data_IF_384968592578
#
_entry.id   IF_384968592578
#
_cell.length_a   1.000
_cell.length_b   1.000
_cell.length_c   1.000
_cell.angle_alpha   90.00
_cell.angle_beta   90.00
_cell.angle_gamma   90.00
#
_symmetry.space_group_name_H-M   'P 1'
#
loop_
_entity.id
_entity.type
_entity.pdbx_description
1 polymer ?
#
# COMPACT_ATOMS: atom_id res chain seq x y z
N UNK A 1 17.16 27.89 73.14
CA UNK A 1 16.34 28.76 72.99
C UNK A 1 15.28 28.55 71.52
N UNK A 2 14.69 27.61 71.85
CA UNK A 2 13.30 27.38 71.34
C UNK A 2 12.30 27.93 69.91
N UNK A 3 11.63 27.78 69.58
CA UNK A 3 10.97 26.07 69.82
C UNK A 3 9.95 26.03 68.21
N UNK A 4 10.03 25.03 67.94
CA UNK A 4 8.47 24.54 67.26
C UNK A 4 7.51 24.90 67.73
N UNK A 5 6.21 25.30 66.19
CA UNK A 5 4.66 24.60 66.70
C UNK A 5 4.32 25.29 65.61
N UNK A 6 3.35 24.10 64.56
CA UNK A 6 2.37 23.39 64.61
C UNK A 6 0.88 23.63 65.24
N UNK A 7 -0.31 22.98 64.95
CA UNK A 7 -1.67 22.88 64.98
C UNK A 7 -2.39 23.75 65.02
N UNK A 8 -3.91 23.59 65.04
CA UNK A 8 -4.68 22.59 64.34
C UNK A 8 -6.05 23.04 64.55
N UNK A 9 -7.23 22.33 63.59
CA UNK A 9 -8.52 22.44 64.12
C UNK A 9 -9.73 23.12 63.64
N UNK A 10 -10.71 23.13 63.70
CA UNK A 10 -12.23 21.76 63.16
C UNK A 10 -12.84 22.17 62.22
N UNK A 11 -13.16 21.30 61.56
CA UNK A 11 -14.55 20.49 61.07
C UNK A 11 -15.82 20.77 61.60
N UNK A 12 -16.55 20.34 60.48
CA UNK A 12 -18.30 19.93 60.65
C UNK A 12 -19.10 20.63 59.34
N UNK A 13 -19.42 19.59 59.02
CA UNK A 13 -20.71 19.08 57.55
C UNK A 13 -21.96 19.16 58.73
N UNK A 14 -23.55 18.29 58.91
CA UNK A 14 -23.78 18.54 57.16
C UNK A 14 -25.04 18.93 57.20
N UNK A 15 -25.89 18.71 56.04
CA UNK A 15 -27.09 18.33 55.81
C UNK A 15 -27.90 18.72 54.35
N UNK A 16 -28.90 17.82 54.13
CA UNK A 16 -29.24 17.54 52.91
C UNK A 16 -31.47 18.34 53.09
N UNK A 17 -31.59 18.84 51.97
CA UNK A 17 -33.30 18.52 51.96
C UNK A 17 -34.12 19.16 50.77
N UNK A 18 -33.89 18.49 49.64
CA UNK A 18 -34.68 18.55 48.81
C UNK A 18 -36.59 18.71 49.35
N UNK A 19 -38.11 18.12 48.75
CA UNK A 19 -37.65 18.85 47.67
C UNK A 19 -39.33 19.04 47.59
N UNK A 20 -40.52 20.17 47.02
CA UNK A 20 -41.98 19.51 46.55
C UNK A 20 -42.52 20.19 45.58
N UNK A 21 -43.11 19.73 45.04
CA UNK A 21 -43.78 19.13 43.61
C UNK A 21 -44.82 20.08 43.21
N UNK A 22 -45.80 20.30 42.47
CA UNK A 22 -47.01 19.86 42.41
C UNK A 22 -47.85 20.73 40.95
N UNK A 23 -47.92 19.24 40.09
CA UNK A 23 -48.89 19.45 38.88
C UNK A 23 -49.66 20.27 38.67
N UNK A 24 -50.53 20.99 37.19
CA UNK A 24 -51.47 20.03 36.82
C UNK A 24 -51.81 20.55 35.45
N UNK A 25 -52.04 19.94 34.27
CA UNK A 25 -52.89 19.49 32.99
C UNK A 25 -53.76 20.54 32.49
N UNK A 26 -53.52 20.06 30.98
CA UNK A 26 -54.83 20.12 30.18
C UNK A 26 -54.25 21.44 28.56
N UNK A 27 -54.44 20.96 27.96
CA UNK A 27 -55.26 19.66 26.52
C UNK A 27 -55.61 20.78 25.43
N UNK A 28 -55.26 20.16 24.15
CA UNK A 28 -56.15 20.63 23.17
C UNK A 28 -55.48 21.19 21.94
N UNK A 29 -55.36 20.26 20.91
CA UNK A 29 -55.84 20.31 19.40
C UNK A 29 -54.22 20.62 18.39
N UNK A 30 -53.66 20.17 17.50
CA UNK A 30 -53.27 19.96 16.16
C UNK A 30 -54.03 21.39 15.46
N UNK A 31 -52.78 22.12 14.92
CA UNK A 31 -52.86 21.75 12.75
C UNK A 31 -51.13 21.58 12.42
N UNK A 32 -51.26 20.62 11.56
CA UNK A 32 -50.25 20.20 10.91
C UNK A 32 -49.76 21.51 9.92
N UNK A 33 -48.51 21.71 10.01
CA UNK A 33 -48.08 22.33 8.88
C UNK A 33 -47.01 21.47 7.91
N UNK A 34 -46.60 20.93 6.86
CA UNK A 34 -46.40 20.85 6.26
C UNK A 34 -44.60 20.45 5.94
N UNK A 35 -43.82 19.57 5.59
CA UNK A 35 -42.53 19.61 5.43
C UNK A 35 -42.10 19.62 3.84
N UNK A 36 -41.23 20.29 3.24
CA UNK A 36 -40.77 20.54 1.81
C UNK A 36 -40.15 19.46 2.03
N UNK A 37 -40.70 19.18 -0.07
CA UNK A 37 -40.48 17.95 -0.56
C UNK A 37 -38.61 17.53 -0.42
N UNK A 38 -38.48 16.00 -0.62
CA UNK A 38 -37.13 15.45 -0.33
C UNK A 38 -37.03 15.26 -2.07
N UNK A 39 -35.72 16.00 -2.71
CA UNK A 39 -35.30 15.74 -3.09
C UNK A 39 -34.40 14.60 -3.57
N UNK A 40 -34.83 13.49 -4.32
CA UNK A 40 -34.69 12.19 -5.08
C UNK A 40 -33.13 12.15 -5.42
N UNK A 41 -32.02 11.79 -4.24
CA UNK A 41 -30.84 11.37 -4.62
C UNK A 41 -31.47 10.01 -5.62
N UNK A 42 -30.24 9.90 -6.27
CA UNK A 42 -30.41 8.59 -6.88
C UNK A 42 -29.75 7.43 -6.44
N UNK A 43 -30.38 6.05 -6.08
CA UNK A 43 -29.95 4.96 -6.11
C UNK A 43 -29.03 4.62 -6.81
N UNK A 44 -27.49 4.71 -6.28
CA UNK A 44 -26.41 4.33 -7.14
C UNK A 44 -26.57 2.68 -6.55
N UNK A 45 -27.02 1.94 -7.49
CA UNK A 45 -26.59 0.17 -7.41
C UNK A 45 -25.11 -0.13 -7.21
N UNK A 46 -24.42 -0.93 -6.22
CA UNK A 46 -22.71 -1.18 -6.46
C UNK A 46 -23.14 -1.74 -7.58
N UNK A 47 -22.20 -1.12 -8.92
CA UNK A 47 -21.54 -2.25 -9.59
C UNK A 47 -20.61 -2.77 -9.16
N UNK A 48 -20.43 -3.95 -9.31
CA UNK A 48 -19.64 -5.41 -9.19
C UNK A 48 -18.52 -5.15 -9.79
N UNK A 49 -16.88 -4.77 -8.96
CA UNK A 49 -15.93 -4.81 -9.83
C UNK A 49 -15.72 -5.65 -11.05
N UNK A 50 -14.95 -5.63 -12.50
CA UNK A 50 -15.10 -6.17 -13.35
C UNK A 50 -13.78 -6.91 -13.09
N UNK A 51 -14.54 -8.44 -13.18
CA UNK A 51 -13.13 -9.61 -13.06
C UNK A 51 -11.91 -9.18 -13.63
N UNK A 52 -10.52 -9.56 -12.92
CA UNK A 52 -9.32 -9.07 -13.03
C UNK A 52 -8.69 -10.06 -14.17
N UNK A 53 -9.48 -11.16 -14.45
CA UNK A 53 -8.71 -12.33 -15.93
C UNK A 53 -8.94 -11.03 -17.56
N UNK A 54 -9.97 -10.54 -17.07
CA UNK A 54 -9.84 -9.72 -18.56
C UNK A 54 -8.89 -9.10 -19.20
N UNK A 55 -7.93 -8.38 -18.17
CA UNK A 55 -6.80 -7.61 -18.36
C UNK A 55 -5.21 -7.87 -18.37
N UNK A 56 -5.42 -9.55 -18.36
CA UNK A 56 -4.13 -10.18 -18.03
C UNK A 56 -3.91 -10.97 -19.48
N UNK A 57 -4.91 -10.65 -20.35
CA UNK A 57 -5.14 -11.71 -21.40
C UNK A 57 -3.97 -10.82 -22.94
N UNK A 58 -4.27 -9.54 -22.38
CA UNK A 58 -2.96 -9.14 -23.34
C UNK A 58 -1.89 -8.18 -23.79
N UNK A 59 -0.95 -9.22 -22.42
CA UNK A 59 0.55 -8.41 -22.12
C UNK A 59 1.59 -9.51 -22.55
N UNK A 60 1.27 -10.28 -24.03
CA UNK A 60 2.10 -11.13 -24.88
C UNK A 60 2.63 -10.15 -25.63
N UNK A 61 3.80 -9.70 -25.86
CA UNK A 61 4.53 -9.65 -26.90
C UNK A 61 5.50 -10.77 -27.63
N UNK A 62 5.19 -10.92 -28.71
CA UNK A 62 5.96 -11.94 -29.69
C UNK A 62 7.34 -12.23 -29.52
N UNK A 63 7.81 -13.26 -29.43
CA UNK A 63 8.83 -13.97 -29.47
C UNK A 63 9.60 -14.06 -30.97
N UNK A 64 10.41 -13.57 -31.43
CA UNK A 64 11.13 -13.49 -32.95
C UNK A 64 11.85 -14.93 -32.83
N UNK A 65 11.21 -15.79 -33.56
CA UNK A 65 12.18 -16.82 -34.01
C UNK A 65 12.46 -16.47 -35.80
N UNK A 66 13.74 -16.35 -35.82
CA UNK A 66 13.87 -16.23 -37.27
C UNK A 66 13.83 -17.51 -38.23
N UNK A 67 13.46 -17.20 -39.03
CA UNK A 67 12.86 -18.07 -40.44
C UNK A 67 14.22 -18.73 -40.85
N UNK A 68 14.55 -20.04 -40.75
CA UNK A 68 15.86 -20.89 -42.40
C UNK A 68 14.64 -21.82 -42.76
N UNK A 69 14.25 -21.55 -44.12
CA UNK A 69 13.48 -22.47 -44.73
C UNK A 69 14.44 -23.85 -45.58
N UNK A 70 13.67 -25.26 -45.46
CA UNK A 70 14.62 -25.46 -46.02
C UNK A 70 13.41 -27.16 -46.47
N UNK A 71 13.13 -27.53 -47.98
CA UNK A 71 12.38 -28.36 -48.29
C UNK A 71 12.17 -29.83 -47.96
N UNK A 72 11.27 -30.46 -47.87
CA UNK A 72 10.74 -31.74 -47.67
C UNK A 72 11.40 -33.30 -48.28
N UNK A 73 12.22 -33.88 -47.24
CA UNK A 73 12.68 -35.27 -47.94
C UNK A 73 12.45 -36.23 -47.15
N UNK A 74 12.02 -37.79 -46.96
CA UNK A 74 11.63 -38.93 -46.56
C UNK A 74 11.75 -39.58 -45.05
N UNK A 75 10.45 -40.62 -45.29
CA UNK A 75 10.20 -41.34 -44.21
C UNK A 75 11.71 -41.83 -43.61
N UNK A 76 11.46 -42.09 -42.17
CA UNK A 76 12.44 -43.05 -41.99
C UNK A 76 11.84 -43.29 -40.40
N UNK A 77 11.84 -44.60 -39.73
CA UNK A 77 11.25 -45.41 -38.50
C UNK A 77 12.78 -44.93 -37.26
N UNK A 78 12.58 -44.25 -36.28
CA UNK A 78 13.51 -44.48 -35.41
C UNK A 78 13.09 -43.92 -34.23
N UNK A 79 13.31 -44.91 -33.54
CA UNK A 79 13.38 -45.11 -32.05
C UNK A 79 12.59 -43.55 -31.31
N UNK A 80 11.59 -43.77 -30.37
CA UNK A 80 11.25 -42.66 -29.31
C UNK A 80 12.65 -42.72 -28.42
N UNK A 81 13.40 -41.48 -28.62
CA UNK A 81 14.01 -41.37 -27.26
C UNK A 81 12.79 -40.71 -26.48
N UNK A 82 13.17 -40.92 -25.11
CA UNK A 82 12.05 -40.02 -24.31
C UNK A 82 13.16 -38.72 -23.73
N UNK A 83 12.52 -37.53 -23.98
CA UNK A 83 12.84 -36.27 -23.90
C UNK A 83 13.13 -36.72 -22.29
N UNK A 84 13.96 -37.02 -21.41
CA UNK A 84 14.23 -36.45 -19.88
C UNK A 84 14.15 -35.40 -20.20
N UNK A 85 12.93 -34.14 -19.75
CA UNK A 85 13.07 -33.31 -18.66
C UNK A 85 13.83 -33.12 -17.61
N UNK A 86 14.94 -32.40 -17.84
CA UNK A 86 15.95 -32.29 -16.24
C UNK A 86 14.90 -31.65 -15.74
N UNK A 87 14.48 -32.20 -14.31
CA UNK A 87 14.15 -31.71 -13.07
C UNK A 87 15.18 -31.44 -12.28
N UNK A 88 15.05 -30.35 -12.39
CA UNK A 88 16.09 -29.62 -10.95
C UNK A 88 16.17 -30.08 -10.06
N UNK A 89 16.77 -30.10 -9.08
CA UNK A 89 16.82 -30.25 -7.47
C UNK A 89 16.45 -29.45 -6.56
N UNK A 90 15.63 -29.11 -5.71
CA UNK A 90 15.20 -27.93 -4.97
C UNK A 90 16.52 -27.37 -4.77
N UNK A 91 17.69 -28.14 -4.30
CA UNK A 91 18.93 -26.90 -3.63
C UNK A 91 19.45 -26.44 -4.96
N UNK A 92 19.44 -27.44 -6.65
CA UNK A 92 19.43 -26.17 -7.79
C UNK A 92 18.91 -24.76 -7.87
N UNK A 93 17.61 -25.27 -7.71
CA UNK A 93 16.48 -24.37 -7.89
C UNK A 93 16.66 -22.71 -7.14
N UNK A 94 17.32 -23.12 -5.54
CA UNK A 94 17.22 -22.40 -4.68
C UNK A 94 18.50 -21.80 -5.35
N UNK A 95 19.68 -22.80 -5.37
CA UNK A 95 21.11 -21.97 -5.76
C UNK A 95 20.50 -20.92 -6.94
N UNK A 96 20.10 -21.37 -7.83
CA UNK A 96 19.78 -20.12 -9.06
C UNK A 96 19.19 -19.31 -9.12
N UNK A 97 17.87 -19.46 -8.05
CA UNK A 97 17.12 -18.37 -7.76
C UNK A 97 18.24 -17.60 -6.46
N UNK A 98 18.68 -17.72 -5.77
CA UNK A 98 20.02 -16.70 -5.00
C UNK A 98 20.88 -15.67 -6.17
N UNK A 99 21.34 -16.69 -6.99
CA UNK A 99 22.61 -15.68 -8.18
C UNK A 99 21.61 -14.96 -8.94
N UNK A 100 20.11 -15.06 -9.48
CA UNK A 100 19.44 -14.07 -10.26
C UNK A 100 19.13 -13.19 -8.86
N UNK A 101 18.71 -13.19 -7.63
CA UNK A 101 18.25 -11.95 -6.39
C UNK A 101 19.70 -11.27 -6.44
N UNK A 102 20.98 -11.52 -6.38
CA UNK A 102 22.03 -11.35 -6.43
C UNK A 102 22.51 -10.53 -7.72
N UNK A 103 22.47 -11.09 -8.86
CA UNK A 103 22.42 -10.30 -9.97
C UNK A 103 21.65 -9.01 -10.10
N UNK A 104 20.32 -9.06 -9.61
CA UNK A 104 19.49 -7.73 -9.55
C UNK A 104 19.83 -7.09 -8.21
N UNK A 105 20.71 -7.37 -7.20
CA UNK A 105 20.41 -6.55 -5.89
C UNK A 105 21.69 -5.86 -5.97
N UNK A 106 22.40 -6.60 -7.09
CA UNK A 106 24.18 -5.75 -7.71
C UNK A 106 23.67 -4.88 -8.46
N UNK A 107 22.68 -5.08 -9.17
CA UNK A 107 22.27 -4.12 -10.62
C UNK A 107 21.71 -3.09 -10.24
N UNK A 108 20.72 -3.34 -9.03
CA UNK A 108 20.29 -2.77 -8.80
C UNK A 108 19.86 -1.95 -7.27
N UNK A 109 19.70 -0.46 -6.44
CA UNK A 109 19.39 -0.58 -4.98
C UNK A 109 18.43 -1.05 -5.11
N UNK A 110 17.77 -0.89 -3.25
CA UNK A 110 16.63 -1.12 -3.00
C UNK A 110 15.70 0.09 -3.23
N UNK A 111 16.06 1.08 -3.12
CA UNK A 111 15.42 2.89 -3.41
C UNK A 111 16.45 3.18 -4.33
N UNK A 112 15.96 3.98 -5.17
CA UNK A 112 16.75 4.94 -6.48
C UNK A 112 16.76 5.73 -5.74
N UNK A 113 17.64 6.71 -6.55
CA UNK A 113 17.72 8.19 -6.86
C UNK A 113 16.56 8.80 -7.57
N UNK A 114 15.80 9.48 -7.46
CA UNK A 114 14.97 10.11 -8.20
C UNK A 114 14.90 10.53 -9.06
N UNK A 115 14.27 10.28 -10.47
CA UNK A 115 14.72 10.79 -11.71
C UNK A 115 13.60 11.64 -12.97
N UNK A 116 14.06 12.28 -13.72
CA UNK A 116 12.97 13.08 -14.91
C UNK A 116 12.14 11.27 -15.06
N UNK A 117 10.82 12.07 -15.37
CA UNK A 117 9.82 11.21 -15.74
C UNK A 117 10.50 10.71 -17.50
N UNK A 118 11.05 11.52 -18.19
CA UNK A 118 11.63 11.62 -19.61
C UNK A 118 12.81 10.16 -19.74
N UNK A 119 13.17 9.94 -18.40
CA UNK A 119 13.73 8.22 -18.60
C UNK A 119 12.88 7.21 -18.81
N UNK A 120 11.64 7.58 -18.24
CA UNK A 120 10.77 6.47 -18.32
C UNK A 120 10.73 6.05 -20.24
N UNK A 121 9.88 7.35 -21.10
CA UNK A 121 9.63 8.01 -21.97
C UNK A 121 10.99 7.05 -22.92
N UNK A 122 12.01 7.14 -22.06
CA UNK A 122 13.35 6.46 -23.01
C UNK A 122 13.18 4.76 -23.59
N UNK A 123 13.25 4.37 -22.16
CA UNK A 123 13.04 2.82 -22.18
C UNK A 123 11.66 2.38 -22.72
N UNK A 124 10.91 2.96 -23.27
CA UNK A 124 9.83 2.74 -24.34
C UNK A 124 10.20 3.20 -25.78
N UNK A 125 11.53 3.49 -25.64
CA UNK A 125 11.81 4.67 -27.26
C UNK A 125 11.35 3.45 -28.23
N UNK A 126 12.08 2.16 -28.15
CA UNK A 126 12.15 0.99 -29.34
C UNK A 126 10.59 0.20 -29.23
N UNK A 127 9.84 0.56 -27.88
CA UNK A 127 8.90 -0.06 -27.71
C UNK A 127 7.58 0.25 -28.49
N UNK A 128 6.26 -0.23 -27.58
CA UNK A 128 4.87 0.47 -27.84
C UNK A 128 4.84 2.08 -27.97
N UNK A 129 4.36 2.67 -29.30
CA UNK A 129 4.23 4.40 -29.32
C UNK A 129 2.92 4.11 -28.42
N UNK A 130 2.33 3.45 -27.78
CA UNK A 130 0.98 3.55 -27.10
C UNK A 130 1.41 4.28 -25.90
N UNK A 131 2.45 3.37 -25.46
CA UNK A 131 3.09 3.62 -23.83
C UNK A 131 3.78 5.00 -24.20
N UNK A 132 4.38 5.11 -24.92
CA UNK A 132 5.24 6.46 -25.28
C UNK A 132 4.75 8.13 -24.97
N UNK A 133 3.11 7.50 -26.02
CA UNK A 133 1.89 8.22 -25.89
C UNK A 133 1.16 8.88 -24.53
N UNK A 134 1.01 8.00 -23.96
CA UNK A 134 0.45 7.84 -22.42
C UNK A 134 1.64 8.56 -21.41
N UNK A 135 2.49 8.02 -21.74
CA UNK A 135 3.92 9.01 -20.63
C UNK A 135 4.03 10.11 -21.19
N UNK A 136 3.98 10.59 -22.27
CA UNK A 136 3.66 11.82 -22.40
C UNK A 136 2.64 12.76 -22.15
N UNK A 137 1.40 12.09 -22.08
CA UNK A 137 0.87 12.70 -21.41
C UNK A 137 0.52 12.78 -19.98
N UNK A 138 0.70 11.82 -19.34
CA UNK A 138 1.46 11.81 -17.79
C UNK A 138 1.86 12.61 -17.55
N UNK A 139 3.57 12.83 -18.24
CA UNK A 139 4.51 14.44 -18.25
C UNK A 139 3.63 16.07 -18.11
N UNK A 140 2.65 16.09 -18.51
CA UNK A 140 1.69 17.42 -17.91
C UNK A 140 1.69 17.62 -16.29
N UNK A 141 1.56 15.91 -15.84
CA UNK A 141 0.84 16.26 -14.24
C UNK A 141 1.51 15.54 -12.99
N UNK A 142 2.87 14.67 -13.94
CA UNK A 142 4.06 14.29 -13.60
C UNK A 142 5.31 14.68 -13.82
N UNK A 143 6.45 14.70 -13.07
CA UNK A 143 7.83 15.37 -13.80
C UNK A 143 8.68 14.47 -13.07
N UNK A 144 8.29 13.20 -12.00
CA UNK A 144 9.80 12.60 -11.66
C UNK A 144 9.08 11.15 -11.22
N UNK A 145 9.96 10.28 -11.41
CA UNK A 145 9.63 8.89 -11.05
C UNK A 145 11.15 8.14 -10.18
N UNK A 146 10.50 7.47 -9.42
CA UNK A 146 11.80 6.83 -8.54
C UNK A 146 11.88 5.22 -8.45
N UNK A 147 13.01 4.62 -9.14
CA UNK A 147 12.68 3.19 -9.06
C UNK A 147 12.91 2.66 -7.82
N UNK A 148 12.08 1.18 -7.68
CA UNK A 148 12.36 0.46 -6.10
C UNK A 148 12.07 -0.70 -6.55
N UNK A 149 13.86 -1.78 -6.25
CA UNK A 149 13.53 -2.94 -5.74
C UNK A 149 13.25 -3.28 -4.50
N UNK A 150 12.78 -2.84 -3.60
CA UNK A 150 12.45 -2.84 -2.68
C UNK A 150 11.05 -2.08 -2.23
N UNK A 151 10.30 -1.77 -1.04
CA UNK A 151 9.06 -1.40 -0.93
C UNK A 151 8.73 0.25 -1.35
N UNK A 152 7.99 0.21 -2.55
CA UNK A 152 8.13 1.86 -2.93
C UNK A 152 7.29 2.45 -2.26
N UNK A 153 5.68 1.60 -1.71
CA UNK A 153 4.76 2.69 -0.74
C UNK A 153 5.90 2.67 0.71
N UNK A 154 6.22 2.39 1.25
CA UNK A 154 7.11 2.23 2.55
C UNK A 154 7.97 3.87 1.87
N UNK A 155 8.82 3.37 0.87
CA UNK A 155 9.64 4.96 1.16
C UNK A 155 8.71 5.90 0.85
N UNK A 156 7.84 6.25 -0.45
CA UNK A 156 6.83 6.94 -1.06
C UNK A 156 6.35 7.65 0.74
N UNK A 157 6.01 7.02 1.66
CA UNK A 157 4.96 7.38 2.57
C UNK A 157 6.31 7.61 3.97
N UNK A 158 7.44 7.85 4.37
CA UNK A 158 8.20 8.07 4.63
C UNK A 158 8.47 9.33 4.13
N UNK A 159 8.69 9.72 3.33
CA UNK A 159 8.99 10.68 2.26
C UNK A 159 8.55 11.59 2.45
N UNK A 160 6.94 11.30 2.00
CA UNK A 160 5.55 12.16 2.17
C UNK A 160 5.80 13.10 3.60
N UNK A 161 5.57 12.09 4.84
CA UNK A 161 5.98 12.58 6.11
C UNK A 161 7.29 13.54 6.11
N UNK A 162 8.45 12.72 5.73
CA UNK A 162 9.62 14.00 5.97
C UNK A 162 9.66 15.11 5.28
N UNK A 163 8.55 15.00 4.52
CA UNK A 163 8.96 16.89 3.48
C UNK A 163 7.77 17.54 3.70
N UNK A 164 6.94 16.88 4.64
CA UNK A 164 5.78 18.23 5.05
C UNK A 164 6.40 18.42 6.68
N UNK A 165 7.66 19.46 6.85
CA UNK A 165 7.77 19.48 7.94
C UNK A 165 7.11 20.84 8.39
N UNK A 166 5.97 21.45 7.70
CA UNK A 166 5.08 22.33 8.17
C UNK A 166 3.66 21.88 8.62
N UNK A 167 3.70 20.43 8.75
CA UNK A 167 2.41 19.55 8.71
C UNK A 167 3.08 18.39 10.10
N UNK A 168 3.07 19.28 11.23
CA UNK A 168 3.09 17.98 12.35
C UNK A 168 2.81 17.00 12.86
N UNK A 169 1.24 17.28 12.57
CA UNK A 169 -0.01 16.43 12.80
C UNK A 169 0.33 14.99 11.42
N UNK A 170 0.47 15.56 10.58
CA UNK A 170 1.10 14.38 10.02
C UNK A 170 1.79 13.35 10.29
N UNK A 171 3.29 13.77 10.72
CA UNK A 171 4.07 12.91 11.35
C UNK A 171 3.74 12.28 12.86
N UNK A 172 2.66 12.70 13.47
CA UNK A 172 2.01 12.58 14.71
C UNK A 172 0.95 11.31 14.28
N UNK A 173 0.60 11.79 12.88
CA UNK A 173 -0.90 10.62 12.32
C UNK A 173 0.44 9.21 11.92
N UNK A 174 1.39 9.64 11.23
CA UNK A 174 2.22 8.74 10.68
C UNK A 174 2.62 7.52 12.08
N UNK A 175 3.17 8.36 13.16
CA UNK A 175 3.61 7.85 14.28
C UNK A 175 2.51 6.92 14.85
N UNK A 176 1.14 7.60 15.01
CA UNK A 176 0.27 6.96 15.87
C UNK A 176 -0.14 5.60 14.87
N UNK A 177 -0.01 5.71 13.24
CA UNK A 177 -0.68 4.70 12.54
C UNK A 177 0.36 3.54 12.52
N UNK A 178 1.90 3.55 13.00
CA UNK A 178 2.51 2.75 13.63
C UNK A 178 2.40 2.02 14.98
N UNK A 179 1.69 2.75 15.50
CA UNK A 179 1.78 2.02 17.00
C UNK A 179 0.82 1.73 17.62
N UNK A 180 -0.44 2.05 16.63
CA UNK A 180 -1.47 1.41 16.30
C UNK A 180 -1.65 -0.38 15.76
N UNK A 181 -0.88 0.00 14.83
CA UNK A 181 -0.23 -1.15 14.05
C UNK A 181 0.25 -2.48 14.64
N UNK A 182 0.44 -2.52 15.54
CA UNK A 182 0.77 -3.42 17.03
C UNK A 182 -0.06 -3.97 17.97
N UNK A 183 -1.51 -2.90 17.95
CA UNK A 183 -2.58 -3.55 18.54
C UNK A 183 -3.57 -4.68 17.45
N UNK A 184 -2.95 -3.77 15.75
CA UNK A 184 -3.90 -4.84 14.82
C UNK A 184 -3.41 -6.33 15.17
N UNK A 185 -2.28 -6.34 14.99
CA UNK A 185 -0.83 -7.58 15.27
C UNK A 185 -1.30 -8.14 15.90
N UNK A 186 -1.71 -7.73 17.33
CA UNK A 186 -1.76 -8.78 18.12
C UNK A 186 -3.31 -9.46 18.32
N UNK A 187 -4.37 -8.23 17.77
CA UNK A 187 -6.22 -8.69 17.76
C UNK A 187 -5.49 -9.65 16.20
N UNK A 188 -4.71 -10.06 15.84
CA UNK A 188 -4.78 -11.39 14.64
C UNK A 188 -3.69 -12.24 14.94
N UNK A 189 -3.68 -12.38 16.51
CA UNK A 189 -3.00 -13.53 16.83
C UNK A 189 -1.43 -13.78 16.62
N UNK A 190 -0.82 -12.61 16.03
CA UNK A 190 0.48 -12.72 16.15
C UNK A 190 1.03 -12.79 17.18
N UNK A 191 2.15 -13.40 17.37
CA UNK A 191 2.92 -13.60 18.66
C UNK A 191 4.08 -12.41 18.56
N UNK A 192 3.88 -11.10 19.96
CA UNK A 192 4.96 -10.30 20.35
C UNK A 192 6.33 -10.40 19.58
N UNK A 193 6.89 -11.46 19.66
CA UNK A 193 8.30 -12.06 19.97
C UNK A 193 8.72 -12.03 18.35
N UNK A 194 7.61 -12.53 17.57
CA UNK A 194 7.90 -13.29 16.22
C UNK A 194 7.59 -11.69 15.47
N UNK A 195 7.20 -10.58 15.88
CA UNK A 195 6.92 -9.52 14.80
C UNK A 195 7.90 -8.20 15.58
N UNK A 196 8.22 -8.06 16.89
CA UNK A 196 8.85 -6.90 17.54
C UNK A 196 9.92 -5.97 17.28
N UNK A 197 10.73 -6.69 16.66
CA UNK A 197 12.09 -6.68 16.17
C UNK A 197 11.86 -5.63 14.53
N UNK A 198 10.58 -6.05 14.09
CA UNK A 198 10.11 -5.27 12.72
C UNK A 198 9.58 -4.63 13.24
N UNK A 199 8.78 -4.22 14.08
CA UNK A 199 8.13 -2.99 14.59
C UNK A 199 8.94 -2.13 14.94
N UNK A 200 9.78 -2.30 15.84
CA UNK A 200 10.29 -1.14 16.45
C UNK A 200 11.54 -0.36 15.24
N UNK A 201 12.03 -1.78 14.59
CA UNK A 201 12.76 -0.65 13.58
C UNK A 201 12.00 0.15 12.59
N UNK A 202 10.72 -0.09 12.22
CA UNK A 202 9.70 0.67 11.57
C UNK A 202 9.68 2.17 12.32
N UNK A 203 9.12 1.71 13.63
CA UNK A 203 8.61 2.81 14.76
C UNK A 203 9.92 3.52 14.69
N UNK A 204 11.37 3.55 15.14
CA UNK A 204 12.31 4.04 15.28
C UNK A 204 12.85 5.33 13.74
N UNK A 205 12.73 4.79 12.57
CA UNK A 205 12.63 5.25 11.39
C UNK A 205 11.33 6.31 11.16
N UNK A 206 10.41 5.91 11.33
CA UNK A 206 9.06 7.02 11.55
C UNK A 206 9.58 8.20 12.97
N UNK A 207 9.68 7.86 13.76
CA UNK A 207 9.76 8.60 14.85
C UNK A 207 11.28 9.81 14.58
N UNK A 208 11.92 9.26 13.96
CA UNK A 208 13.39 9.97 13.55
C UNK A 208 13.61 10.04 12.24
N UNK A 209 12.39 10.45 11.54
CA UNK A 209 12.30 11.12 10.01
C UNK A 209 12.20 12.46 10.17
N UNK A 210 11.75 13.44 10.76
CA UNK A 210 11.51 14.38 10.77
C UNK A 210 13.09 14.82 11.33
N UNK A 211 13.89 14.52 11.73
CA UNK A 211 15.72 14.76 12.02
C UNK A 211 16.25 14.54 11.23
N UNK A 212 16.27 14.01 9.73
CA UNK A 212 16.40 13.94 8.88
C UNK A 212 16.87 15.13 8.16
N UNK A 213 18.57 15.39 8.35
CA UNK A 213 18.60 16.91 7.31
C UNK A 213 18.40 17.03 5.77
N UNK A 214 18.48 15.98 5.52
CA UNK A 214 18.00 15.79 3.74
C UNK A 214 17.42 14.19 3.41
N UNK A 215 16.62 14.95 2.31
CA UNK A 215 16.24 13.34 1.76
C UNK A 215 17.31 12.00 1.44
N UNK A 216 18.61 12.43 0.96
CA UNK A 216 19.43 10.96 1.07
C UNK A 216 19.67 10.64 2.24
N UNK A 217 19.35 10.77 3.62
CA UNK A 217 19.68 10.17 4.62
C UNK A 217 18.36 9.19 5.20
N UNK A 218 17.41 9.73 4.36
CA UNK A 218 16.20 8.90 4.67
C UNK A 218 16.40 7.82 3.55
N UNK A 219 17.00 7.77 1.78
CA UNK A 219 17.71 7.15 0.73
C UNK A 219 18.56 6.24 1.81
N UNK A 220 19.50 6.38 2.14
CA UNK A 220 20.36 5.54 3.09
C UNK A 220 19.91 4.67 4.02
N UNK A 221 19.01 4.90 4.70
CA UNK A 221 18.30 3.57 5.37
C UNK A 221 17.45 3.11 4.59
N UNK A 222 16.72 3.18 3.80
CA UNK A 222 15.95 2.62 2.77
C UNK A 222 17.08 1.84 1.83
N UNK A 223 18.51 1.87 1.35
CA UNK A 223 19.23 1.61 0.88
C UNK A 223 19.77 0.36 1.82
N UNK A 224 20.05 0.41 2.63
CA UNK A 224 20.33 -0.66 4.07
C UNK A 224 19.25 -1.91 3.98
N UNK A 225 19.74 -2.80 3.36
CA UNK A 225 19.34 -4.39 3.77
C UNK A 225 18.69 -4.64 4.85
N UNK A 226 18.85 -4.35 6.09
CA UNK A 226 18.55 -4.96 7.42
C UNK A 226 16.89 -4.14 7.63
N UNK A 227 17.35 -2.58 7.49
CA UNK A 227 16.48 -1.41 7.93
C UNK A 227 15.20 -1.72 6.44
N UNK A 228 15.72 -1.72 5.65
CA UNK A 228 14.57 -1.39 4.21
C UNK A 228 13.60 -3.37 4.69
N UNK A 229 14.36 -4.20 4.97
CA UNK A 229 13.69 -5.34 5.03
C UNK A 229 12.93 -5.54 6.07
N UNK A 230 13.38 -4.60 7.46
CA UNK A 230 12.73 -5.09 8.55
C UNK A 230 11.36 -4.25 8.41
N UNK A 231 11.10 -2.78 7.83
CA UNK A 231 10.13 -2.08 7.16
C UNK A 231 9.57 -2.77 6.25
N UNK A 232 9.51 -3.43 5.28
CA UNK A 232 8.32 -4.27 3.97
C UNK A 232 8.18 -5.61 5.03
N UNK A 233 8.87 -6.53 5.61
CA UNK A 233 8.17 -7.60 7.01
C UNK A 233 7.26 -6.72 7.50
N UNK A 234 7.34 -5.43 8.18
CA UNK A 234 6.44 -4.80 9.32
C UNK A 234 5.09 -4.74 8.36
N UNK A 235 4.89 -3.99 7.25
CA UNK A 235 4.74 -3.81 6.36
C UNK A 235 3.39 -5.24 5.93
N UNK A 236 4.28 -6.01 5.70
CA UNK A 236 3.55 -7.30 4.94
C UNK A 236 2.76 -8.12 6.02
N UNK A 237 3.38 -8.00 7.57
CA UNK A 237 2.38 -8.43 8.47
C UNK A 237 1.06 -7.54 8.88
N UNK A 238 1.71 -6.23 8.72
CA UNK A 238 0.38 -5.63 9.02
C UNK A 238 -0.75 -5.66 7.57
N UNK A 239 -0.53 -5.63 6.79
CA UNK A 239 -1.53 -6.05 5.76
C UNK A 239 -1.71 -7.89 6.14
N UNK A 240 -1.35 -8.59 6.17
CA UNK A 240 -1.73 -9.61 7.11
C UNK A 240 -2.76 -9.96 8.14
N UNK A 241 -2.24 -8.78 8.79
CA UNK A 241 -3.45 -8.87 10.11
C UNK A 241 -4.30 -8.04 10.08
N UNK A 242 -4.20 -7.08 9.44
CA UNK A 242 -5.92 -6.21 8.74
C UNK A 242 -6.63 -7.39 7.77
N UNK A 243 -5.73 -8.23 7.10
CA UNK A 243 -7.00 -8.97 6.17
C UNK A 243 -7.87 -10.38 7.30
N UNK A 244 -7.19 -10.71 8.53
CA UNK A 244 -7.00 -11.77 9.58
C UNK A 244 -8.23 -11.34 10.14
N UNK A 245 -8.35 -9.72 10.67
CA UNK A 245 -9.25 -9.27 11.55
C UNK A 245 -10.15 -9.03 10.28
N UNK A 246 -10.53 -9.08 9.63
CA UNK A 246 -11.27 -8.01 8.78
C UNK A 246 -11.81 -9.49 7.25
N UNK A 247 -11.68 -11.11 7.90
CA UNK A 247 -11.91 -11.76 6.55
C UNK A 247 -12.87 -12.13 6.15
N UNK A 248 -14.09 -11.96 6.75
CA UNK A 248 -15.66 -11.91 6.26
C UNK A 248 -15.71 -11.44 4.89
N UNK A 249 -15.20 -9.70 5.02
CA UNK A 249 -15.21 -9.04 3.86
C UNK A 249 -14.25 -9.56 2.69
N UNK A 250 -12.94 -10.29 2.83
CA UNK A 250 -12.27 -10.62 2.00
C UNK A 250 -11.90 -12.06 1.37
N UNK A 251 -12.89 -13.10 2.12
CA UNK A 251 -13.24 -14.59 1.63
C UNK A 251 -13.53 -14.32 0.21
N UNK A 252 -14.67 -13.86 -0.13
CA UNK A 252 -15.02 -14.18 -1.52
C UNK A 252 -13.95 -13.55 -2.78
N UNK A 253 -12.66 -13.31 -2.51
CA UNK A 253 -11.85 -12.87 -3.39
C UNK A 253 -10.81 -14.11 -3.52
N UNK A 254 -10.61 -14.79 -2.46
CA UNK A 254 -10.20 -15.57 -2.07
C UNK A 254 -9.59 -17.04 -3.17
N UNK A 255 -8.84 -17.66 -3.47
CA UNK A 255 -8.89 -18.86 -4.39
C UNK A 255 -10.03 -20.07 -3.94
N UNK A 256 -11.31 -20.59 -4.77
CA UNK A 256 -12.09 -21.61 -4.05
C UNK A 256 -11.15 -23.13 -3.02
N UNK A 257 -11.74 -22.55 -1.86
CA UNK A 257 -11.09 -23.72 -1.05
C UNK A 257 -9.99 -23.34 0.13
N UNK A 258 -9.52 -22.14 -0.30
CA UNK A 258 -8.05 -21.26 0.20
C UNK A 258 -8.91 -20.67 1.28
N UNK A 259 -8.31 -20.93 2.53
CA UNK A 259 -8.91 -19.98 3.88
C UNK A 259 -7.74 -18.94 3.86
N UNK A 260 -8.25 -17.32 4.34
CA UNK A 260 -7.67 -16.58 4.87
C UNK A 260 -6.05 -16.81 5.44
N UNK A 261 -6.25 -17.80 6.45
CA UNK A 261 -4.70 -18.13 7.31
C UNK A 261 -3.42 -18.02 5.97
N UNK A 262 -3.92 -19.17 5.15
CA UNK A 262 -3.51 -19.71 3.96
C UNK A 262 -2.64 -18.80 3.21
N UNK A 263 -3.69 -17.98 2.39
CA UNK A 263 -3.34 -16.55 1.65
C UNK A 263 -2.26 -16.33 2.42
N UNK A 264 -2.79 -15.37 3.43
CA UNK A 264 -1.78 -15.03 4.23
C UNK A 264 -0.85 -15.33 4.22
N UNK A 265 -0.42 -16.50 4.60
CA UNK A 265 1.07 -17.21 4.88
C UNK A 265 1.69 -17.49 3.33
N UNK A 266 1.00 -17.02 2.01
CA UNK A 266 1.87 -17.94 1.14
C UNK A 266 1.87 -17.10 0.11
N UNK A 267 0.88 -16.01 0.13
CA UNK A 267 0.94 -14.78 -0.72
C UNK A 267 1.30 -13.87 -0.46
N UNK A 268 0.88 -12.84 1.11
CA UNK A 268 1.12 -11.59 1.91
C UNK A 268 2.24 -11.36 2.92
N UNK A 269 2.85 -12.76 3.59
CA UNK A 269 3.69 -12.71 4.70
C UNK A 269 4.93 -13.14 4.21
N UNK A 270 5.34 -13.48 3.14
CA UNK A 270 6.44 -14.28 2.08
C UNK A 270 7.12 -13.23 2.00
N UNK A 271 8.48 -12.78 1.67
CA UNK A 271 9.42 -11.97 1.18
C UNK A 271 9.49 -12.59 -0.01
N UNK A 272 10.05 -11.36 -1.04
CA UNK A 272 10.05 -11.45 -2.30
C UNK A 272 8.70 -12.09 -3.16
N UNK A 273 7.92 -12.48 -2.73
CA UNK A 273 6.56 -12.08 -3.46
C UNK A 273 5.56 -11.12 -3.85
N UNK A 274 5.02 -11.19 -4.93
CA UNK A 274 4.83 -9.49 -5.25
C UNK A 274 3.45 -9.35 -4.60
N UNK A 275 3.13 -7.49 -4.87
CA UNK A 275 2.14 -7.15 -3.65
C UNK A 275 0.93 -7.22 -4.51
N UNK A 276 -0.31 -7.70 -4.69
CA UNK A 276 -1.36 -8.33 -4.89
C UNK A 276 -2.20 -6.98 -4.47
N UNK A 277 -3.17 -6.52 -4.81
CA UNK A 277 -4.53 -5.48 -4.99
C UNK A 277 -4.98 -5.63 -3.00
N UNK A 278 -4.71 -6.78 -3.11
CA UNK A 278 -5.48 -6.99 -1.91
C UNK A 278 -4.55 -6.52 -0.79
N UNK A 279 -2.90 -6.62 -0.46
CA UNK A 279 -2.13 -6.05 -0.04
C UNK A 279 -2.33 -4.81 0.14
N UNK A 280 -2.64 -3.85 -1.08
CA UNK A 280 -2.86 -2.33 -1.55
C UNK A 280 -3.77 -1.63 -0.69
N UNK A 281 -5.26 -2.58 -0.64
CA UNK A 281 -6.31 -2.51 -0.29
C UNK A 281 -6.25 -2.51 1.12
N UNK A 282 -5.26 -3.41 2.29
CA UNK A 282 -5.32 -3.69 3.88
C UNK A 282 -4.35 -2.48 3.85
N UNK A 283 -2.94 -2.16 3.34
CA UNK A 283 -2.50 -1.17 3.72
C UNK A 283 -2.63 0.37 4.29
N UNK A 284 -3.60 0.89 2.79
CA UNK A 284 -4.34 1.60 2.72
C UNK A 284 -5.83 2.22 4.08
N UNK A 285 -6.06 1.20 4.40
CA UNK A 285 -6.97 0.94 5.14
C UNK A 285 -6.42 0.41 6.49
N UNK A 286 -5.29 0.15 6.77
CA UNK A 286 -5.02 -0.06 8.32
C UNK A 286 -3.91 0.94 8.60
N UNK A 287 -3.23 1.38 7.78
CA UNK A 287 -2.57 2.60 7.99
C UNK A 287 -3.42 4.26 7.80
N UNK A 288 -4.77 4.39 7.29
CA UNK A 288 -5.40 5.25 7.16
C UNK A 288 -4.93 6.68 6.05
N UNK A 289 -3.99 5.92 5.00
CA UNK A 289 -3.63 6.97 4.30
C UNK A 289 -4.57 6.33 2.38
N UNK A 290 -4.07 7.51 1.30
CA UNK A 290 -4.51 6.89 0.26
C UNK A 290 -3.48 6.87 -0.39
N UNK A 291 -3.60 5.71 -1.40
CA UNK A 291 -3.17 5.14 -2.38
C UNK A 291 -3.59 5.71 -3.91
N UNK A 292 -2.99 6.24 -5.05
CA UNK A 292 -3.16 6.24 -6.52
C UNK A 292 -2.05 4.97 -7.27
N UNK A 293 -2.81 4.09 -7.89
CA UNK A 293 -1.73 3.29 -8.81
C UNK A 293 -1.83 3.79 -10.32
N UNK A 294 -1.03 4.30 -10.85
CA UNK A 294 -1.20 4.47 -12.34
C UNK A 294 -0.56 3.36 -13.19
N UNK A 295 -1.92 2.77 -13.73
CA UNK A 295 -1.31 1.72 -14.73
C UNK A 295 -1.11 1.78 -16.35
N UNK A 296 0.54 1.50 -16.68
CA UNK A 296 0.82 1.41 -18.33
C UNK A 296 -0.14 0.44 -18.83
N UNK A 297 -1.09 0.58 -19.38
CA UNK A 297 -1.77 0.05 -20.54
C UNK A 297 -0.91 -0.23 -21.74
N UNK A 298 -1.30 -1.00 -22.77
CA UNK A 298 -1.33 -0.96 -24.15
C UNK A 298 -2.57 -0.68 -24.83
N UNK A 299 -3.44 -0.46 -23.97
CA UNK A 299 -4.79 -0.27 -23.94
C UNK A 299 -4.98 0.78 -25.91
N UNK A 300 -4.91 1.22 -26.77
CA UNK A 300 -4.92 2.27 -27.41
C UNK A 300 -6.13 2.94 -27.60
N UNK A 301 -7.67 2.62 -26.18
CA UNK A 301 -8.94 3.22 -26.38
C UNK A 301 -8.69 4.52 -26.02
N UNK A 302 -8.20 4.71 -24.81
CA UNK A 302 -7.80 6.08 -24.02
C UNK A 302 -5.92 6.01 -24.11
N UNK A 303 -5.85 7.50 -24.32
CA UNK A 303 -4.95 7.77 -24.54
C UNK A 303 -3.75 8.42 -23.35
N UNK A 304 -4.82 8.41 -22.30
CA UNK A 304 -4.32 8.84 -20.87
C UNK A 304 -3.84 7.31 -19.63
N UNK A 305 -3.04 7.55 -18.76
CA UNK A 305 -2.58 6.45 -18.58
C UNK A 305 -3.55 6.40 -17.21
N UNK A 306 -4.29 4.84 -16.83
CA UNK A 306 -5.49 4.63 -16.00
C UNK A 306 -4.81 4.72 -14.56
N UNK A 307 -5.60 5.57 -13.67
CA UNK A 307 -5.55 5.73 -12.25
C UNK A 307 -6.31 5.24 -11.66
N UNK A 308 -5.81 4.75 -10.52
CA UNK A 308 -6.99 3.41 -9.65
C UNK A 308 -6.56 4.06 -8.48
N UNK A 309 -7.80 4.73 -7.84
CA UNK A 309 -7.79 5.32 -6.36
C UNK A 309 -7.95 4.22 -5.20
N UNK A 310 -7.50 4.27 -4.28
CA UNK A 310 -7.43 3.05 -3.25
C UNK A 310 -7.47 4.28 -2.17
N UNK A 311 -8.56 4.34 -1.41
CA UNK A 311 -9.00 4.90 -0.07
C UNK A 311 -9.16 4.27 0.82
N UNK A 312 -8.92 4.86 2.15
CA UNK A 312 -9.26 4.30 3.39
C UNK A 312 -10.38 4.66 3.85
N UNK A 313 -11.12 3.88 4.80
CA UNK A 313 -12.96 4.05 5.57
C UNK A 313 -12.99 5.66 5.98
N UNK A 314 -12.12 5.79 6.21
CA UNK A 314 -12.23 7.30 7.04
C UNK A 314 -11.43 8.16 6.12
N UNK A 315 -11.41 9.48 6.31
CA UNK A 315 -10.50 10.51 5.51
C UNK A 315 -9.04 10.31 6.04
N UNK A 316 -8.20 9.89 4.87
CA UNK A 316 -6.91 10.11 4.59
C UNK A 316 -5.85 11.67 5.57
N UNK A 317 -5.58 10.88 6.42
CA UNK A 317 -4.98 12.31 7.17
C UNK A 317 -3.73 13.08 5.89
N UNK A 318 -3.35 12.48 5.18
CA UNK A 318 -2.43 12.85 4.05
C UNK A 318 -2.99 12.64 2.72
N UNK A 319 -2.28 13.78 1.52
CA UNK A 319 -2.80 12.98 0.06
C UNK A 319 -2.50 11.42 -0.26
N UNK A 320 -2.67 11.33 -1.03
CA UNK A 320 -2.30 10.04 -2.07
C UNK A 320 -0.95 9.90 -2.52
N UNK A 321 -0.20 8.93 -2.23
CA UNK A 321 0.73 8.14 -2.88
C UNK A 321 0.58 7.56 -4.05
N UNK A 322 1.40 8.45 -5.26
CA UNK A 322 1.35 7.89 -6.32
C UNK A 322 2.55 6.86 -6.98
N UNK A 323 1.57 5.79 -7.40
CA UNK A 323 2.59 4.42 -7.73
C UNK A 323 2.59 4.22 -8.71
N UNK A 324 3.21 3.97 -9.54
CA UNK A 324 3.31 3.44 -10.93
C UNK A 324 3.58 1.71 -11.14
N UNK A 325 2.47 1.28 -11.57
CA UNK A 325 2.39 -0.12 -11.50
C UNK A 325 2.87 -0.75 -12.94
N UNK A 326 4.03 -1.52 -13.03
CA UNK A 326 4.49 -2.17 -14.18
C UNK A 326 4.45 -3.68 -13.79
N UNK A 327 4.15 -4.91 -14.80
CA UNK A 327 4.46 -5.85 -14.38
C UNK A 327 5.25 -6.60 -13.53
N UNK A 328 4.89 -7.00 -12.32
CA UNK A 328 6.00 -7.35 -11.54
C UNK A 328 6.26 -6.49 -10.81
N UNK A 329 5.96 -4.96 -10.30
CA UNK A 329 6.82 -4.08 -9.31
C UNK A 329 5.72 -3.30 -9.90
N UNK A 330 6.30 -2.19 -8.47
CA UNK A 330 5.83 -0.65 -8.47
C UNK A 330 6.83 0.23 -7.98
N UNK A 331 6.50 0.94 -8.83
CA UNK A 331 7.90 2.59 -8.89
C UNK A 331 6.99 3.52 -8.08
N UNK A 332 7.65 4.39 -7.39
CA UNK A 332 7.10 5.78 -7.16
C UNK A 332 6.79 6.91 -8.62
N UNK A 333 5.63 7.37 -8.78
CA UNK A 333 5.82 8.68 -9.15
C UNK A 333 5.25 10.05 -8.30
N UNK A 334 5.85 11.49 -9.08
CA UNK A 334 5.60 12.51 -7.93
C UNK A 334 4.89 13.55 -9.41
N UNK A 335 3.79 13.45 -8.47
CA UNK A 335 2.85 15.13 -9.27
C UNK A 335 3.69 16.40 -9.16
N UNK A 336 3.93 17.28 -10.07
CA UNK A 336 4.52 18.42 -10.21
C UNK A 336 3.92 19.32 -9.29
N UNK A 337 4.89 19.79 -8.57
CA UNK A 337 4.07 21.05 -7.25
C UNK A 337 3.08 21.74 -7.67
N UNK A 338 2.79 22.56 -8.58
CA UNK A 338 1.60 23.12 -8.72
C UNK A 338 0.40 22.32 -8.93
N UNK A 339 0.80 20.67 -9.17
CA UNK A 339 -0.53 19.72 -9.38
C UNK A 339 -1.26 19.43 -7.56
N UNK A 340 -0.05 20.00 -6.51
CA UNK A 340 -0.74 19.62 -5.17
C UNK A 340 -0.75 20.82 -4.21
N UNK A 341 -1.42 21.96 -5.66
CA UNK A 341 -2.22 23.03 -5.13
C UNK A 341 -3.24 22.73 -4.28
N UNK A 342 -4.35 22.49 -3.13
CA UNK A 342 -4.98 22.13 -2.62
C UNK A 342 -5.12 20.68 -1.78
N UNK A 343 -3.99 20.25 -2.00
CA UNK A 343 -4.04 18.62 -1.32
C UNK A 343 -2.97 18.69 -0.24
N UNK A 344 -1.73 19.97 -0.23
CA UNK A 344 -1.36 20.09 0.65
C UNK A 344 -1.86 21.58 2.06
#
# INVERSE_FOLDING_TARGET
MHQHSETLYTASGPAAASPTESDSTSAGAATAAALPPTLNAPIVTPIAPATTEAVLADLSMPSQQDAISGAPTTVGAGASVPKSEVQLTDEQILTQMQAIKDEEANAHPLVDVSVDLAELEKEYENGSATFRHKIKNLSETHDRMRRSRGDAFAFAWFERVMLAKERPELHANAVKAIEDSKDLLLAAEFELLAFEDFYLVTLDIIKSVLHFATPDELLLAFQNDEISNSIVMHFRLVASAFLKTHQDDYAPFLEFGQTMDEFCSMHVEAMGRESEEMMVIALTKALRISIEVAYLSGDTSADEVNFLPFLPDTEPYMPPLVLLYRPGHYDILYRKSHCLDGVV
#
